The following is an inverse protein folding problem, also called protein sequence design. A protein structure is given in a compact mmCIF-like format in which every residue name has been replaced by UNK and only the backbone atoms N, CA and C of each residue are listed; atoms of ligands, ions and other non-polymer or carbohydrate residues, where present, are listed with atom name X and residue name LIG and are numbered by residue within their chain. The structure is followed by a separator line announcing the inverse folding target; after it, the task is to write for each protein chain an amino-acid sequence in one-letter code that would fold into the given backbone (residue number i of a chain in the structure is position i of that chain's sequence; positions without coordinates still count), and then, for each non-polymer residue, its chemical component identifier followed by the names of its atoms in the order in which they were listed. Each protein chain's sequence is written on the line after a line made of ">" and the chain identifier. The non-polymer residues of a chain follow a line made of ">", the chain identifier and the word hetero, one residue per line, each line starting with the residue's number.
data_IF_191010455144
#
_entry.id   IF_191010455144
#
_cell.length_a   1.000
_cell.length_b   1.000
_cell.length_c   1.000
_cell.angle_alpha   90.00
_cell.angle_beta   90.00
_cell.angle_gamma   90.00
#
_symmetry.space_group_name_H-M   'P 1'
#
loop_
_entity.id
_entity.type
_entity.pdbx_description
1 polymer ?
#
# COMPACT_ATOMS: atom_id res chain seq x y z
N UNK A 1 14.19 15.25 8.72
CA UNK A 1 15.40 15.49 8.31
C UNK A 1 15.83 14.02 9.59
N UNK A 2 16.74 13.77 9.44
CA UNK A 2 17.38 12.33 10.48
C UNK A 2 18.82 12.45 11.17
N UNK A 3 19.40 13.62 10.68
CA UNK A 3 20.40 14.00 11.12
C UNK A 3 20.79 14.37 12.71
N UNK A 4 19.80 14.88 13.34
CA UNK A 4 20.15 15.65 14.62
C UNK A 4 21.01 17.14 14.59
N UNK A 5 20.96 17.39 13.18
CA UNK A 5 22.17 19.05 13.23
C UNK A 5 21.26 20.04 13.52
N UNK A 6 21.43 20.75 14.82
CA UNK A 6 21.12 22.27 14.80
C UNK A 6 21.19 22.81 14.57
N UNK A 7 22.50 23.12 13.90
CA UNK A 7 23.09 24.64 12.99
C UNK A 7 21.97 24.28 11.89
N UNK A 8 21.77 23.34 11.41
CA UNK A 8 20.90 23.29 10.19
C UNK A 8 19.35 23.59 10.51
N UNK A 9 19.07 22.97 11.58
CA UNK A 9 17.08 23.39 12.21
C UNK A 9 17.15 24.26 12.47
N UNK A 10 18.10 25.34 13.02
CA UNK A 10 17.81 26.87 13.34
C UNK A 10 18.09 27.48 11.84
N UNK A 11 18.92 27.84 11.01
CA UNK A 11 18.94 27.95 9.81
C UNK A 11 18.04 27.67 8.79
N UNK A 12 17.34 26.48 9.04
CA UNK A 12 15.84 26.02 7.86
C UNK A 12 14.51 26.84 8.75
N UNK A 13 14.61 26.77 10.42
CA UNK A 13 13.44 28.12 10.98
C UNK A 13 13.76 29.57 10.76
N UNK A 14 15.17 30.03 10.43
CA UNK A 14 15.16 31.48 10.42
C UNK A 14 14.82 31.92 9.11
N UNK A 15 15.20 30.65 7.73
CA UNK A 15 14.81 30.91 6.25
C UNK A 15 13.55 30.73 5.95
N UNK A 16 12.91 29.76 6.39
CA UNK A 16 11.14 29.70 6.22
C UNK A 16 10.36 30.42 6.56
N UNK A 17 10.71 31.08 7.99
CA UNK A 17 9.97 32.22 8.59
C UNK A 17 9.86 33.01 7.63
N UNK A 18 11.35 33.69 6.87
CA UNK A 18 11.28 34.50 6.06
C UNK A 18 10.28 34.55 4.10
N UNK A 19 10.86 33.02 4.54
CA UNK A 19 10.05 32.62 2.99
C UNK A 19 8.59 32.80 2.94
N UNK A 20 7.79 32.23 4.35
CA UNK A 20 6.60 32.19 5.06
C UNK A 20 6.13 33.79 4.79
N UNK A 21 6.81 34.75 5.74
CA UNK A 21 6.42 35.84 5.64
C UNK A 21 6.56 36.79 4.26
N UNK A 22 7.48 36.39 3.66
CA UNK A 22 7.86 37.57 2.42
C UNK A 22 8.60 38.66 2.93
N UNK A 23 9.21 38.49 3.85
CA UNK A 23 10.06 39.36 4.75
C UNK A 23 11.39 39.19 5.13
N UNK A 24 11.87 39.72 4.61
CA UNK A 24 13.56 39.08 5.06
C UNK A 24 14.08 39.67 6.59
N UNK A 25 13.09 40.46 7.43
CA UNK A 25 13.60 40.63 8.51
C UNK A 25 13.21 39.99 9.75
N UNK A 26 12.21 39.33 9.56
CA UNK A 26 11.94 37.84 10.36
C UNK A 26 12.63 37.02 10.70
N UNK A 27 12.85 36.90 11.80
CA UNK A 27 13.28 35.88 12.80
C UNK A 27 14.95 36.44 11.93
N UNK A 28 15.65 37.50 12.64
CA UNK A 28 16.81 37.52 11.97
C UNK A 28 18.07 36.58 13.47
N UNK A 29 19.47 36.38 12.47
CA UNK A 29 19.90 35.71 12.99
C UNK A 29 20.45 35.45 14.25
N UNK A 30 20.66 36.66 15.08
CA UNK A 30 20.48 36.52 16.99
C UNK A 30 19.51 35.97 17.49
N UNK A 31 17.82 36.41 16.83
CA UNK A 31 16.61 35.84 17.48
C UNK A 31 16.64 34.51 17.01
N UNK A 32 16.82 33.74 15.98
CA UNK A 32 17.52 31.99 15.61
C UNK A 32 18.05 31.57 16.79
N UNK A 33 19.27 32.06 17.43
CA UNK A 33 20.38 31.78 18.14
C UNK A 33 19.81 31.43 19.55
N UNK A 34 18.94 32.69 19.57
CA UNK A 34 18.30 32.85 21.07
C UNK A 34 17.25 32.22 21.08
N UNK A 35 16.11 31.64 20.14
CA UNK A 35 15.39 30.14 20.22
C UNK A 35 15.91 28.54 20.22
N UNK A 36 17.18 28.91 19.54
CA UNK A 36 17.51 27.64 19.99
C UNK A 36 18.24 27.24 21.28
N UNK A 37 18.86 28.55 22.10
CA UNK A 37 19.36 28.73 23.65
C UNK A 37 18.81 28.74 24.33
N UNK A 38 18.24 30.22 24.57
CA UNK A 38 17.62 30.51 25.93
C UNK A 38 15.94 30.30 25.79
N UNK A 39 15.36 30.34 24.61
CA UNK A 39 14.23 30.07 24.34
C UNK A 39 14.07 28.12 24.54
N UNK A 40 14.82 28.03 23.79
CA UNK A 40 14.67 26.13 24.04
C UNK A 40 14.41 26.00 25.30
N UNK A 41 15.24 26.30 26.43
CA UNK A 41 15.21 26.68 28.01
C UNK A 41 14.06 26.71 28.63
N UNK A 42 13.76 27.96 28.05
CA UNK A 42 12.38 28.69 28.39
C UNK A 42 11.06 27.72 28.86
N UNK A 43 10.81 27.37 26.87
CA UNK A 43 9.92 26.11 26.92
C UNK A 43 9.97 24.93 27.59
N UNK A 44 11.20 24.49 28.52
CA UNK A 44 11.62 23.51 29.17
C UNK A 44 11.59 23.57 30.86
N UNK A 45 11.24 25.25 30.90
CA UNK A 45 11.08 25.65 32.20
C UNK A 45 12.55 25.36 32.81
N UNK A 46 13.51 25.65 32.18
CA UNK A 46 14.54 25.57 32.50
C UNK A 46 15.74 26.57 32.24
N UNK A 47 15.21 27.77 32.11
CA UNK A 47 15.80 29.25 32.00
C UNK A 47 16.85 29.31 32.98
N UNK A 48 16.42 28.99 34.56
CA UNK A 48 17.05 29.49 35.40
C UNK A 48 18.25 28.80 35.74
N UNK A 49 18.77 27.41 35.17
CA UNK A 49 19.21 26.55 34.64
C UNK A 49 20.86 26.65 33.68
N UNK A 50 20.20 26.74 32.66
CA UNK A 50 20.46 26.63 31.39
C UNK A 50 20.14 27.61 30.92
N UNK A 51 20.97 27.73 28.62
CA UNK A 51 20.35 28.41 27.97
C UNK A 51 20.99 30.12 27.67
N UNK A 52 21.75 30.24 28.75
CA UNK A 52 22.88 31.35 29.03
C UNK A 52 23.97 31.56 29.56
N UNK A 53 24.75 32.05 29.36
CA UNK A 53 26.56 32.38 29.95
C UNK A 53 25.98 33.41 31.18
N UNK A 54 25.50 32.61 32.11
CA UNK A 54 25.48 33.82 33.82
C UNK A 54 25.48 33.69 34.54
N UNK A 55 25.90 34.27 35.44
CA UNK A 55 26.30 33.69 36.91
C UNK A 55 25.57 33.01 37.74
N UNK A 56 25.74 31.82 38.10
CA UNK A 56 24.87 30.80 39.07
C UNK A 56 23.83 29.64 37.82
N UNK A 57 24.42 29.88 36.53
CA UNK A 57 23.57 28.80 35.52
C UNK A 57 24.83 27.99 35.31
N UNK A 58 24.05 26.46 34.89
CA UNK A 58 25.37 25.37 34.94
C UNK A 58 25.94 25.96 33.77
N UNK A 59 27.39 25.53 33.62
CA UNK A 59 28.42 25.46 32.57
C UNK A 59 28.12 24.59 31.33
N UNK A 60 27.25 24.42 30.33
CA UNK A 60 26.69 24.05 29.28
C UNK A 60 27.01 25.24 28.18
N UNK A 61 27.92 24.74 27.75
CA UNK A 61 29.20 25.26 26.75
C UNK A 61 29.47 24.78 25.20
N UNK A 62 28.58 24.94 24.12
CA UNK A 62 29.73 24.79 23.03
C UNK A 62 30.71 25.90 22.48
N UNK A 63 31.74 25.54 21.64
CA UNK A 63 32.73 26.50 21.75
C UNK A 63 32.79 26.36 19.92
N UNK A 64 32.43 27.32 18.91
CA UNK A 64 32.34 26.80 17.48
C UNK A 64 33.69 27.96 16.87
N UNK A 65 34.84 26.53 16.15
CA UNK A 65 35.80 27.28 15.26
C UNK A 65 35.05 27.88 14.46
N UNK A 66 35.27 29.54 14.02
CA UNK A 66 34.79 30.21 12.65
C UNK A 66 35.89 30.61 12.05
N UNK A 67 36.94 29.96 12.27
CA UNK A 67 38.64 30.12 11.66
C UNK A 67 38.17 29.68 10.26
N UNK A 68 37.36 28.50 9.70
CA UNK A 68 37.41 27.73 8.38
C UNK A 68 37.02 28.12 7.62
N UNK A 69 37.66 27.79 5.91
CA UNK A 69 37.23 28.53 4.51
C UNK A 69 35.88 28.87 4.75
N UNK A 70 34.70 28.40 5.11
CA UNK A 70 33.44 28.46 4.72
C UNK A 70 32.97 29.18 5.56
N UNK A 71 33.45 29.88 6.20
CA UNK A 71 33.42 30.83 7.60
C UNK A 71 34.08 32.50 6.83
N UNK A 72 34.61 32.17 6.28
CA UNK A 72 35.12 33.40 5.44
C UNK A 72 34.95 33.63 4.52
N UNK A 73 34.52 35.41 4.18
CA UNK A 73 35.53 36.47 4.87
C UNK A 73 34.74 36.86 6.25
N UNK A 74 35.13 37.10 7.42
CA UNK A 74 34.10 37.83 8.35
C UNK A 74 34.12 38.94 8.38
N UNK A 75 33.17 39.66 8.18
CA UNK A 75 32.56 41.01 8.31
C UNK A 75 33.02 41.16 9.75
N UNK A 76 33.31 42.49 10.42
CA UNK A 76 33.14 43.29 11.62
C UNK A 76 32.36 44.63 11.30
N UNK A 77 31.65 44.85 10.72
CA UNK A 77 30.81 46.26 10.32
C UNK A 77 29.83 46.09 10.96
N UNK A 78 29.23 45.28 12.03
CA UNK A 78 28.02 44.89 12.55
C UNK A 78 28.55 44.08 14.20
N UNK A 79 27.87 44.54 15.01
CA UNK A 79 28.11 43.81 16.44
C UNK A 79 27.69 42.89 16.00
N UNK A 80 26.37 42.18 15.16
CA UNK A 80 26.22 41.13 15.07
C UNK A 80 25.83 40.78 14.12
N UNK A 81 27.38 40.52 13.74
CA UNK A 81 28.04 40.02 12.12
C UNK A 81 27.96 37.99 12.87
N UNK A 82 28.47 38.13 14.13
CA UNK A 82 29.11 36.78 14.42
C UNK A 82 27.67 35.62 14.33
N UNK A 83 26.80 36.35 14.73
CA UNK A 83 25.27 35.89 14.31
C UNK A 83 25.09 35.10 13.13
N UNK A 84 25.13 35.90 12.25
CA UNK A 84 24.80 35.78 11.08
C UNK A 84 26.09 34.64 10.20
N UNK A 85 27.05 34.63 10.68
CA UNK A 85 28.14 33.49 10.18
C UNK A 85 27.59 32.50 10.98
N UNK A 86 27.29 32.11 12.60
CA UNK A 86 26.78 31.21 13.06
C UNK A 86 25.53 30.37 12.51
N UNK A 87 24.70 31.03 11.97
CA UNK A 87 23.38 30.89 11.72
C UNK A 87 23.60 30.24 10.25
N UNK A 88 24.36 31.34 9.49
CA UNK A 88 24.21 30.60 8.10
C UNK A 88 25.33 29.86 7.35
N UNK A 89 26.60 30.49 7.95
CA UNK A 89 27.70 29.63 7.41
C UNK A 89 28.00 28.86 8.15
N UNK A 90 28.14 28.49 9.50
CA UNK A 90 28.49 27.57 10.51
C UNK A 90 27.85 26.08 10.10
N UNK A 91 28.60 25.01 10.48
CA UNK A 91 28.46 23.84 10.63
C UNK A 91 28.55 22.74 12.15
N UNK A 92 27.76 22.10 12.01
CA UNK A 92 27.93 21.29 13.59
C UNK A 92 29.48 20.76 13.47
N UNK A 93 30.20 20.40 12.50
CA UNK A 93 31.35 20.15 12.49
C UNK A 93 32.34 21.59 12.72
N UNK A 94 31.78 22.53 12.90
CA UNK A 94 32.81 23.64 13.27
C UNK A 94 32.87 23.84 15.05
N UNK A 95 31.78 22.60 15.75
CA UNK A 95 31.98 22.55 16.95
C UNK A 95 33.27 22.26 17.48
N UNK A 96 34.34 22.76 18.14
CA UNK A 96 35.34 22.36 18.71
C UNK A 96 35.38 21.75 20.12
N UNK A 97 34.64 22.10 20.79
CA UNK A 97 34.44 21.69 22.58
C UNK A 97 32.71 21.79 23.06
N UNK A 98 32.83 20.47 23.12
CA UNK A 98 31.36 20.58 24.02
C UNK A 98 31.68 20.37 25.72
N UNK A 99 31.17 21.34 26.87
CA UNK A 99 30.94 20.97 28.21
C UNK A 99 29.27 21.05 28.87
N UNK A 100 29.01 20.21 29.45
CA UNK A 100 27.55 20.00 29.86
C UNK A 100 28.16 19.84 31.41
N UNK A 101 27.40 20.79 32.42
CA UNK A 101 27.49 20.89 33.57
C UNK A 101 28.88 20.80 34.21
N UNK A 102 29.90 21.70 33.36
CA UNK A 102 30.84 22.04 33.92
C UNK A 102 31.88 20.91 33.37
N UNK A 103 31.02 19.88 33.03
CA UNK A 103 32.05 18.09 32.59
C UNK A 103 32.38 18.68 31.11
N UNK A 104 33.22 18.46 30.78
CA UNK A 104 34.08 17.95 28.83
C UNK A 104 33.80 17.01 28.39
N UNK A 105 32.44 17.03 27.65
CA UNK A 105 32.02 16.05 26.58
C UNK A 105 32.62 15.81 25.22
N UNK A 106 32.97 16.79 25.04
CA UNK A 106 34.22 17.13 23.60
C UNK A 106 35.05 17.46 23.92
N UNK A 107 36.39 17.66 23.39
CA UNK A 107 37.23 18.54 23.16
C UNK A 107 38.04 18.19 21.68
N UNK A 108 38.42 19.31 21.23
CA UNK A 108 39.56 18.93 19.95
C UNK A 108 38.84 18.22 18.84
N UNK A 109 37.54 18.12 18.93
CA UNK A 109 36.44 17.48 18.53
C UNK A 109 36.97 16.09 18.14
N UNK A 110 37.47 15.83 19.56
CA UNK A 110 37.65 14.30 19.75
C UNK A 110 36.31 13.45 21.47
N UNK A 111 35.52 13.02 21.38
CA UNK A 111 34.28 12.88 21.72
C UNK A 111 35.22 12.18 23.54
N UNK A 112 34.89 12.28 24.15
CA UNK A 112 35.41 11.88 25.55
C UNK A 112 34.72 11.05 26.64
N UNK A 113 33.76 10.74 26.48
CA UNK A 113 32.20 10.05 27.43
C UNK A 113 32.15 8.67 26.39
N UNK A 114 32.35 8.35 24.90
CA UNK A 114 31.79 7.07 24.51
C UNK A 114 32.90 7.03 23.25
N UNK A 115 32.64 5.69 23.22
CA UNK A 115 33.95 4.73 22.37
C UNK A 115 32.72 4.67 20.58
N UNK A 116 33.29 5.74 20.17
CA UNK A 116 32.87 6.03 18.68
C UNK A 116 32.60 4.38 18.16
N UNK A 117 33.55 3.71 17.58
CA UNK A 117 33.79 2.41 17.09
C UNK A 117 32.47 1.42 18.34
N UNK A 118 32.69 1.05 19.03
CA UNK A 118 31.68 0.32 19.82
C UNK A 118 30.32 0.79 19.59
N UNK A 119 29.87 2.04 19.58
CA UNK A 119 28.71 2.78 19.26
C UNK A 119 28.24 2.56 17.85
N UNK A 120 28.92 2.53 16.99
CA UNK A 120 28.76 2.62 15.22
C UNK A 120 28.54 0.77 15.52
N UNK A 121 29.22 0.29 16.38
CA UNK A 121 28.64 -1.76 15.74
C UNK A 121 27.56 -2.27 16.62
N UNK A 122 27.13 -1.04 17.42
CA UNK A 122 25.59 -1.75 18.04
C UNK A 122 24.81 -1.07 17.83
N UNK A 123 24.50 0.05 16.83
CA UNK A 123 23.98 0.64 15.99
C UNK A 123 23.94 -0.24 14.88
N UNK A 124 24.96 -0.36 14.49
CA UNK A 124 24.68 -1.33 13.39
C UNK A 124 23.94 -2.86 13.48
N UNK A 125 24.61 -3.22 14.47
CA UNK A 125 23.51 -4.18 14.94
C UNK A 125 21.50 -4.22 15.28
N UNK A 126 21.60 -3.26 15.71
CA UNK A 126 20.15 -2.61 16.24
C UNK A 126 19.72 -2.67 15.04
N UNK A 127 20.05 -2.17 13.74
CA UNK A 127 19.67 -1.78 12.44
C UNK A 127 19.63 -3.26 11.91
N UNK A 128 20.51 -4.10 12.11
CA UNK A 128 19.94 -5.71 11.71
C UNK A 128 18.88 -6.59 11.98
N UNK A 129 18.55 -6.31 13.68
CA UNK A 129 17.14 -6.52 13.92
C UNK A 129 16.44 -5.68 13.47
N UNK A 130 16.23 -4.76 12.70
CA UNK A 130 14.83 -3.88 12.34
C UNK A 130 15.24 -4.70 11.23
N UNK A 131 15.83 -4.07 10.55
CA UNK A 131 15.83 -4.87 9.26
C UNK A 131 15.36 -6.16 8.85
N UNK A 132 15.51 -7.01 9.69
CA UNK A 132 15.35 -8.36 9.71
C UNK A 132 13.40 -8.55 10.34
N UNK A 133 13.15 -7.60 11.07
CA UNK A 133 11.74 -7.61 11.38
C UNK A 133 10.88 -7.30 10.39
N UNK A 134 11.60 -5.85 9.38
CA UNK A 134 10.64 -5.31 8.77
C UNK A 134 10.85 -6.21 7.30
N UNK A 135 12.23 -7.01 7.14
CA UNK A 135 11.89 -7.84 5.77
C UNK A 135 11.06 -8.96 6.16
N UNK A 136 10.97 -9.67 6.98
CA UNK A 136 9.57 -10.61 7.23
C UNK A 136 8.23 -10.05 7.42
N UNK A 137 8.47 -9.11 8.30
CA UNK A 137 7.05 -8.36 7.95
C UNK A 137 6.37 -7.82 6.30
N UNK A 138 7.09 -7.31 5.70
CA UNK A 138 6.54 -6.35 4.28
C UNK A 138 7.49 -7.47 3.55
N UNK A 139 7.46 -9.12 3.58
CA UNK A 139 7.93 -9.98 2.84
C UNK A 139 6.02 -10.48 2.62
N UNK A 140 5.32 -10.09 3.53
CA UNK A 140 3.73 -10.63 3.43
C UNK A 140 3.32 -9.79 2.81
N UNK A 141 2.39 -9.82 1.48
CA UNK A 141 1.79 -9.19 1.27
C UNK A 141 0.39 -8.89 1.61
N UNK A 142 0.06 -9.87 2.49
CA UNK A 142 -1.41 -9.85 3.91
C UNK A 142 -1.02 -8.37 4.73
N UNK A 143 0.38 -8.73 5.37
CA UNK A 143 0.49 -7.39 6.31
C UNK A 143 0.77 -5.94 5.58
N UNK A 144 1.40 -6.21 4.36
CA UNK A 144 1.07 -5.14 3.37
C UNK A 144 -0.30 -4.48 3.02
N UNK A 145 -1.29 -5.41 2.83
CA UNK A 145 -2.56 -5.25 2.23
C UNK A 145 -3.33 -4.79 3.75
N UNK A 146 -3.23 -5.24 4.82
CA UNK A 146 -3.33 -4.72 6.38
C UNK A 146 -3.33 -2.95 6.66
N UNK A 147 -2.18 -3.20 6.43
CA UNK A 147 -1.80 -1.44 6.66
C UNK A 147 -2.40 -0.85 5.71
N UNK A 148 -2.32 -0.94 4.52
CA UNK A 148 -2.87 -0.05 3.66
C UNK A 148 -4.49 0.10 3.55
N UNK A 149 -4.77 -0.94 3.97
CA UNK A 149 -7.00 -0.57 3.61
C UNK A 149 -7.60 -1.21 4.91
N UNK A 150 -7.23 -2.16 5.88
CA UNK A 150 -8.45 -2.26 6.62
C UNK A 150 -8.75 -3.16 6.12
N UNK A 151 -8.00 -4.86 6.09
CA UNK A 151 -8.79 -5.88 5.82
C UNK A 151 -9.68 -6.59 6.42
N UNK A 152 -10.94 -7.13 5.89
CA UNK A 152 -11.50 -7.68 6.00
C UNK A 152 -11.62 -8.80 5.91
N UNK A 153 -11.52 -10.26 6.79
CA UNK A 153 -11.80 -11.64 6.53
C UNK A 153 -13.11 -11.87 6.24
N UNK A 154 -13.17 -12.51 4.84
CA UNK A 154 -13.96 -13.72 5.09
C UNK A 154 -14.15 -15.30 4.63
N UNK A 155 -14.54 -16.20 5.25
CA UNK A 155 -14.26 -17.78 5.49
C UNK A 155 -15.61 -17.83 4.90
N UNK A 156 -15.89 -18.02 3.04
CA UNK A 156 -16.79 -18.76 2.92
C UNK A 156 -16.90 -19.54 1.98
N UNK A 157 -17.40 -20.87 1.84
CA UNK A 157 -17.45 -21.66 0.09
C UNK A 157 -18.31 -20.81 -0.71
N UNK A 158 -17.02 -21.03 -1.82
CA UNK A 158 -18.19 -20.40 -2.97
C UNK A 158 -18.17 -21.36 -4.26
N UNK A 159 -19.25 -21.58 -4.25
CA UNK A 159 -19.57 -22.69 -5.28
C UNK A 159 -19.86 -22.05 -6.86
N UNK A 160 -19.04 -22.40 -7.43
CA UNK A 160 -19.08 -22.36 -9.20
C UNK A 160 -19.09 -23.08 -9.79
N UNK A 161 -19.69 -22.47 -11.27
CA UNK A 161 -19.65 -23.73 -12.52
C UNK A 161 -19.09 -22.36 -13.59
N UNK A 162 -18.19 -22.79 -14.57
CA UNK A 162 -17.93 -21.63 -15.71
C UNK A 162 -18.16 -22.80 -17.23
N UNK A 163 -19.13 -22.10 -18.20
CA UNK A 163 -18.94 -22.82 -19.34
C UNK A 163 -18.99 -22.28 -20.21
N UNK A 164 -18.09 -22.44 -21.34
CA UNK A 164 -18.28 -21.70 -22.59
C UNK A 164 -19.24 -21.83 -23.69
N UNK A 165 -20.08 -20.45 -23.82
CA UNK A 165 -20.70 -21.16 -24.87
C UNK A 165 -20.99 -20.09 -26.08
N UNK A 166 -21.01 -20.48 -26.85
CA UNK A 166 -21.16 -19.73 -28.11
C UNK A 166 -21.88 -18.64 -28.61
N UNK A 167 -23.13 -18.35 -28.08
CA UNK A 167 -24.02 -17.06 -28.17
C UNK A 167 -24.66 -16.73 -26.96
N UNK A 168 -25.32 -15.53 -26.39
CA UNK A 168 -25.85 -14.95 -25.78
C UNK A 168 -27.24 -15.42 -25.17
N UNK A 169 -27.79 -16.24 -26.59
CA UNK A 169 -29.32 -16.42 -27.21
C UNK A 169 -30.06 -17.09 -25.77
N UNK A 170 -29.55 -18.35 -25.54
CA UNK A 170 -29.60 -19.39 -24.32
C UNK A 170 -29.72 -18.78 -23.17
N UNK A 171 -28.76 -18.12 -22.78
CA UNK A 171 -28.68 -17.17 -21.09
C UNK A 171 -29.63 -16.09 -20.92
N UNK A 172 -30.05 -15.34 -22.15
CA UNK A 172 -30.68 -14.25 -22.21
C UNK A 172 -32.50 -14.58 -22.49
N UNK A 173 -32.73 -16.13 -22.98
CA UNK A 173 -33.80 -16.19 -22.86
C UNK A 173 -34.82 -17.20 -21.88
N UNK A 174 -33.34 -17.67 -20.97
CA UNK A 174 -33.89 -17.84 -20.01
C UNK A 174 -34.00 -16.95 -18.64
N UNK A 175 -32.85 -15.98 -18.53
CA UNK A 175 -33.34 -14.65 -17.60
C UNK A 175 -34.45 -13.83 -17.75
N UNK A 176 -34.92 -13.67 -19.22
CA UNK A 176 -36.03 -13.68 -19.23
C UNK A 176 -37.36 -14.24 -19.23
N UNK A 177 -37.36 -15.47 -19.20
CA UNK A 177 -38.18 -16.59 -18.37
C UNK A 177 -38.86 -16.75 -16.83
N UNK A 178 -39.65 -17.55 -17.01
CA UNK A 178 -40.74 -17.39 -15.59
C UNK A 178 -39.63 -18.05 -14.41
N UNK A 179 -38.96 -18.84 -15.13
CA UNK A 179 -38.16 -19.80 -13.66
C UNK A 179 -37.33 -19.08 -12.69
N UNK A 180 -37.07 -17.95 -12.90
CA UNK A 180 -36.50 -17.07 -11.89
C UNK A 180 -36.58 -15.79 -11.61
N UNK A 181 -36.65 -15.20 -10.78
CA UNK A 181 -36.45 -13.77 -10.58
C UNK A 181 -35.67 -13.06 -10.03
N UNK A 182 -35.16 -11.97 -10.98
CA UNK A 182 -33.74 -11.08 -11.14
C UNK A 182 -34.25 -9.90 -9.78
N UNK A 183 -33.00 -9.99 -8.99
CA UNK A 183 -32.96 -9.14 -8.04
C UNK A 183 -32.11 -7.98 -8.65
N UNK A 184 -30.93 -7.80 -9.42
CA UNK A 184 -30.07 -7.30 -9.47
C UNK A 184 -29.75 -7.21 -11.22
N UNK A 185 -29.22 -6.50 -11.44
CA UNK A 185 -28.28 -6.71 -12.99
C UNK A 185 -27.43 -5.45 -12.91
N UNK A 186 -26.68 -5.43 -13.81
CA UNK A 186 -25.54 -4.83 -13.85
C UNK A 186 -24.77 -5.16 -15.12
N UNK A 187 -24.00 -4.03 -16.33
CA UNK A 187 -23.14 -4.28 -17.19
C UNK A 187 -22.50 -3.58 -16.79
N UNK A 188 -21.33 -4.24 -17.25
CA UNK A 188 -19.61 -3.47 -16.43
C UNK A 188 -18.36 -4.21 -17.72
N UNK A 189 -17.21 -3.62 -17.56
CA UNK A 189 -16.09 -3.78 -18.21
C UNK A 189 -15.50 -4.09 -17.01
N UNK A 190 -14.50 -5.20 -16.70
CA UNK A 190 -13.75 -5.69 -15.97
C UNK A 190 -12.48 -5.84 -15.79
N UNK A 191 -11.76 -5.22 -15.81
CA UNK A 191 -10.25 -5.08 -15.37
C UNK A 191 -9.33 -5.69 -14.09
N UNK A 192 -9.20 -7.24 -14.70
CA UNK A 192 -8.56 -7.91 -13.40
C UNK A 192 -7.10 -7.54 -13.50
N UNK A 193 -6.44 -6.66 -12.83
CA UNK A 193 -4.84 -6.97 -13.19
C UNK A 193 -4.09 -8.32 -11.72
N UNK A 194 -3.42 -8.92 -12.02
CA UNK A 194 -3.09 -10.54 -11.18
C UNK A 194 -1.87 -9.88 -11.00
N UNK A 195 -1.23 -9.98 -9.65
CA UNK A 195 -0.08 -9.78 -8.84
C UNK A 195 0.59 -10.85 -8.58
N UNK A 196 1.24 -11.50 -9.06
CA UNK A 196 1.76 -13.10 -8.76
C UNK A 196 3.10 -12.95 -7.80
N UNK A 197 3.45 -13.52 -6.98
CA UNK A 197 4.15 -13.47 -5.94
C UNK A 197 5.30 -14.80 -6.09
N UNK A 198 6.40 -14.83 -6.35
CA UNK A 198 7.59 -16.16 -5.91
C UNK A 198 7.76 -16.84 -4.55
N UNK A 199 7.38 -16.11 -3.76
CA UNK A 199 6.97 -16.47 -2.11
C UNK A 199 6.35 -17.73 -1.61
N UNK A 200 7.07 -18.61 -0.81
CA UNK A 200 6.37 -19.55 -0.35
C UNK A 200 5.38 -19.14 0.85
N UNK A 201 4.86 -18.16 0.94
CA UNK A 201 3.67 -17.50 2.17
C UNK A 201 2.26 -18.11 1.28
N UNK A 202 1.61 -19.58 2.09
CA UNK A 202 0.45 -20.35 1.33
C UNK A 202 -0.88 -19.52 1.78
N UNK A 203 -0.71 -18.24 2.58
CA UNK A 203 -2.18 -17.57 2.40
C UNK A 203 -1.62 -16.22 1.71
N UNK A 204 -0.98 -15.78 0.50
CA UNK A 204 -0.71 -14.41 -0.16
C UNK A 204 -0.32 -15.25 -1.84
N UNK A 205 -1.23 -16.41 -2.20
CA UNK A 205 -0.68 -17.02 -3.38
C UNK A 205 -0.48 -15.76 -4.25
N UNK A 206 -1.62 -15.06 -4.31
CA UNK A 206 -1.94 -13.78 -5.63
C UNK A 206 -2.61 -12.64 -5.00
N UNK A 207 -2.01 -11.45 -5.36
CA UNK A 207 -3.08 -10.33 -4.95
C UNK A 207 -4.06 -9.74 -6.23
N UNK A 208 -5.25 -9.42 -6.62
CA UNK A 208 -5.79 -9.52 -7.59
C UNK A 208 -6.82 -7.53 -7.29
N UNK A 209 -5.41 -6.51 -8.49
CA UNK A 209 -6.29 -5.43 -8.34
C UNK A 209 -7.64 -5.40 -9.20
N UNK A 210 -8.93 -5.14 -8.81
CA UNK A 210 -9.69 -5.34 -9.83
C UNK A 210 -10.82 -3.48 -10.03
N UNK A 211 -11.01 -3.09 -11.14
CA UNK A 211 -11.36 -2.31 -11.35
C UNK A 211 -12.90 -2.70 -12.39
N UNK A 212 -13.83 -2.14 -12.30
CA UNK A 212 -15.15 -2.63 -12.59
C UNK A 212 -15.69 -0.89 -13.28
N UNK A 213 -16.22 -0.70 -14.21
CA UNK A 213 -16.64 0.27 -15.06
C UNK A 213 -17.80 -0.06 -15.61
N UNK A 214 -18.64 0.64 -15.08
CA UNK A 214 -19.74 0.26 -15.43
C UNK A 214 -20.57 0.97 -16.46
N UNK A 215 -21.66 0.25 -17.11
CA UNK A 215 -21.63 0.88 -18.52
C UNK A 215 -23.15 1.20 -18.64
N UNK A 216 -23.82 1.67 -19.04
CA UNK A 216 -25.06 2.54 -19.08
C UNK A 216 -25.66 2.29 -20.59
N UNK A 217 -27.10 2.28 -20.79
CA UNK A 217 -27.88 1.61 -22.02
C UNK A 217 -27.17 2.53 -23.19
N UNK A 218 -26.61 3.48 -22.96
CA UNK A 218 -26.09 4.17 -24.58
C UNK A 218 -24.37 3.92 -24.42
N UNK A 219 -24.05 2.73 -23.53
CA UNK A 219 -23.05 2.17 -24.04
C UNK A 219 -21.28 3.20 -23.08
N UNK A 220 -22.01 4.22 -22.35
CA UNK A 220 -20.83 5.17 -21.94
C UNK A 220 -20.49 4.33 -20.19
N UNK A 221 -19.21 4.91 -19.90
CA UNK A 221 -19.10 4.48 -18.67
C UNK A 221 -19.58 5.43 -17.45
N UNK A 222 -20.20 5.03 -16.25
CA UNK A 222 -20.99 6.25 -15.53
C UNK A 222 -20.16 6.18 -14.31
N UNK A 223 -19.82 4.70 -13.85
CA UNK A 223 -19.02 4.66 -12.48
C UNK A 223 -18.30 4.12 -12.37
N UNK A 224 -16.82 3.88 -11.82
CA UNK A 224 -15.61 3.22 -11.59
C UNK A 224 -16.07 2.57 -10.01
N UNK A 225 -15.68 1.10 -9.92
CA UNK A 225 -15.51 1.01 -8.84
C UNK A 225 -13.53 -0.34 -8.27
N UNK A 226 -12.64 0.50 -7.53
CA UNK A 226 -11.70 -0.67 -7.91
C UNK A 226 -11.92 -1.38 -6.38
N UNK A 227 -11.16 -2.66 -6.33
CA UNK A 227 -11.07 -3.52 -4.92
C UNK A 227 -9.53 -3.72 -5.20
N UNK A 228 -9.28 -4.41 -3.79
CA UNK A 228 -8.05 -5.46 -3.82
C UNK A 228 -8.94 -7.06 -3.58
N UNK A 229 -8.22 -8.14 -3.60
CA UNK A 229 -8.33 -9.15 -2.91
C UNK A 229 -7.13 -10.33 -2.94
N UNK A 230 -6.94 -10.28 -2.18
CA UNK A 230 -5.54 -11.19 -1.89
C UNK A 230 -6.31 -12.72 -1.46
N UNK A 231 -6.22 -13.72 -2.86
CA UNK A 231 -6.62 -15.07 -2.85
C UNK A 231 -5.58 -15.94 -2.23
N UNK A 232 -5.38 -16.44 -1.11
CA UNK A 232 -4.71 -17.62 -0.32
C UNK A 232 -4.78 -18.61 -1.28
N UNK A 233 -3.90 -19.63 -0.71
CA UNK A 233 -4.01 -21.10 -1.55
C UNK A 233 -5.33 -21.76 -0.51
N UNK A 234 -6.27 -22.29 -1.52
CA UNK A 234 -7.46 -23.06 -0.65
C UNK A 234 -7.48 -24.24 -1.43
N UNK A 235 -8.23 -24.98 -0.65
CA UNK A 235 -8.69 -26.31 -0.75
C UNK A 235 -9.60 -26.27 -2.01
N UNK A 236 -9.44 -27.06 -3.32
CA UNK A 236 -10.32 -26.96 -4.24
C UNK A 236 -10.74 -28.34 -3.81
N UNK A 237 -11.89 -28.85 -4.13
CA UNK A 237 -12.74 -29.52 -4.33
C UNK A 237 -13.68 -29.77 -5.55
N UNK A 238 -13.21 -30.91 -6.19
CA UNK A 238 -13.93 -31.32 -7.72
C UNK A 238 -15.31 -31.95 -6.82
N UNK A 239 -16.68 -31.42 -7.15
CA UNK A 239 -17.68 -32.68 -7.13
C UNK A 239 -17.90 -32.82 -9.43
N UNK A 240 -18.67 -33.45 -9.06
CA UNK A 240 -19.28 -34.38 -10.22
C UNK A 240 -19.72 -33.02 -11.16
N UNK A 241 -20.27 -32.18 -10.25
CA UNK A 241 -21.32 -30.68 -11.05
C UNK A 241 -20.73 -29.51 -11.27
N UNK A 242 -19.90 -29.31 -10.51
CA UNK A 242 -19.70 -27.99 -9.67
C UNK A 242 -17.87 -27.84 -9.49
N UNK A 243 -17.35 -26.39 -9.20
CA UNK A 243 -16.05 -26.78 -8.94
C UNK A 243 -16.62 -25.73 -7.12
N UNK A 244 -15.88 -26.72 -6.30
CA UNK A 244 -16.02 -26.10 -4.82
C UNK A 244 -14.79 -25.00 -4.39
N UNK A 245 -14.70 -24.48 -4.53
CA UNK A 245 -13.76 -23.36 -3.81
C UNK A 245 -13.52 -23.15 -2.46
N UNK A 246 -13.15 -23.92 -1.51
CA UNK A 246 -12.81 -23.47 -0.03
C UNK A 246 -11.68 -22.28 -0.12
N UNK A 247 -11.77 -21.20 0.04
CA UNK A 247 -10.35 -19.84 0.10
C UNK A 247 -11.12 -19.22 1.08
N UNK A 248 -9.46 -18.84 1.95
CA UNK A 248 -9.23 -17.35 2.78
C UNK A 248 -9.44 -16.15 1.68
N UNK A 249 -10.15 -15.05 1.18
CA UNK A 249 -10.52 -14.15 1.26
C UNK A 249 -10.15 -12.95 1.68
N UNK A 250 -9.32 -12.11 1.33
CA UNK A 250 -8.76 -10.58 2.17
C UNK A 250 -9.28 -9.81 1.11
N UNK A 251 -10.46 -9.24 1.49
CA UNK A 251 -11.12 -7.90 0.52
C UNK A 251 -10.44 -6.33 1.29
N UNK A 252 -9.93 -5.95 0.47
CA UNK A 252 -9.71 -3.94 0.54
C UNK A 252 -10.38 -3.22 -0.44
N UNK A 253 -10.65 -2.11 0.10
CA UNK A 253 -10.48 -1.37 -0.91
C UNK A 253 -9.99 -0.37 -1.95
N UNK A 254 -9.91 -0.17 -3.24
CA UNK A 254 -8.28 0.41 -3.30
C UNK A 254 -8.63 1.91 -4.05
N UNK A 255 -8.47 2.73 -3.09
CA UNK A 255 -8.17 3.82 -3.53
C UNK A 255 -6.87 4.80 -3.87
N UNK A 256 -6.13 3.81 -4.35
CA UNK A 256 -4.77 4.27 -5.15
C UNK A 256 -5.08 3.69 -6.56
N UNK A 257 -3.79 4.15 -7.29
CA UNK A 257 -3.94 4.16 -8.70
C UNK A 257 -2.93 2.73 -9.05
N UNK A 258 -3.50 2.00 -9.50
CA UNK A 258 -2.68 0.77 -10.54
C UNK A 258 -1.54 0.70 -10.04
N UNK A 259 -0.93 1.63 -10.40
CA UNK A 259 0.83 1.87 -10.36
C UNK A 259 1.10 2.09 -9.35
N UNK A 260 0.52 3.07 -8.23
CA UNK A 260 0.86 3.01 -6.63
C UNK A 260 1.16 1.17 -6.39
N UNK A 261 -0.30 0.66 -6.89
CA UNK A 261 0.15 -0.97 -5.62
C UNK A 261 1.16 -1.74 -6.59
N UNK A 262 1.34 -1.09 -7.76
CA UNK A 262 2.82 -1.81 -8.85
C UNK A 262 3.99 -1.14 -7.97
N UNK A 263 4.14 -0.77 -7.32
CA UNK A 263 5.11 -0.24 -6.78
C UNK A 263 5.33 -0.33 -4.97
N UNK A 264 4.48 -0.26 -4.82
CA UNK A 264 4.21 -0.93 -3.43
C UNK A 264 4.27 -2.25 -2.57
N UNK A 265 3.49 -3.26 -3.53
CA UNK A 265 3.52 -4.52 -3.78
C UNK A 265 4.77 -5.24 -4.06
N UNK A 266 5.36 -4.60 -5.27
CA UNK A 266 6.35 -5.47 -5.91
C UNK A 266 6.20 -6.98 -6.39
N UNK A 267 5.46 -6.91 -7.17
CA UNK A 267 4.82 -8.31 -7.79
C UNK A 267 6.44 -8.97 -8.56
N UNK A 268 6.24 -10.36 -8.83
CA UNK A 268 7.55 -10.83 -9.60
C UNK A 268 6.93 -10.53 -10.88
N UNK A 269 5.54 -11.14 -10.87
CA UNK A 269 5.33 -10.65 -11.99
C UNK A 269 3.68 -10.48 -12.46
N UNK A 270 3.22 -9.77 -13.05
CA UNK A 270 1.53 -9.47 -13.71
C UNK A 270 0.92 -10.06 -14.60
N UNK A 271 -0.41 -10.28 -15.11
CA UNK A 271 -1.18 -10.63 -15.55
C UNK A 271 -2.17 -9.90 -15.95
N UNK A 272 -2.75 -9.53 -16.52
CA UNK A 272 -4.23 -8.69 -17.01
C UNK A 272 -5.60 -9.44 -18.13
N UNK A 273 -6.52 -9.47 -17.30
CA UNK A 273 -8.17 -10.00 -17.91
C UNK A 273 -8.37 -8.93 -17.86
N UNK A 274 -9.05 -8.86 -19.35
CA UNK A 274 -10.38 -7.84 -19.59
C UNK A 274 -11.21 -8.26 -19.90
N UNK A 275 -12.41 -7.81 -19.49
CA UNK A 275 -13.81 -8.93 -19.64
C UNK A 275 -14.88 -8.10 -19.58
N UNK A 276 -15.70 -7.88 -20.69
CA UNK A 276 -17.12 -7.48 -20.76
C UNK A 276 -18.07 -8.16 -20.01
N UNK A 277 -18.67 -7.93 -19.08
CA UNK A 277 -19.36 -8.87 -17.81
C UNK A 277 -21.05 -8.20 -17.95
N UNK A 278 -22.10 -8.84 -18.48
CA UNK A 278 -23.32 -8.70 -17.96
C UNK A 278 -23.56 -9.59 -16.77
N UNK A 279 -24.08 -9.33 -15.64
CA UNK A 279 -24.63 -9.90 -14.61
C UNK A 279 -25.61 -9.71 -13.91
N UNK A 280 -26.76 -10.49 -13.72
CA UNK A 280 -27.99 -10.73 -13.08
C UNK A 280 -28.07 -11.25 -11.68
N UNK A 281 -28.14 -10.84 -10.71
CA UNK A 281 -28.50 -11.47 -9.09
C UNK A 281 -29.95 -12.07 -9.54
N UNK A 282 -30.27 -13.26 -9.57
CA UNK A 282 -31.07 -14.26 -9.68
C UNK A 282 -31.60 -15.01 -8.36
N UNK A 283 -33.07 -15.03 -7.72
CA UNK A 283 -33.62 -15.78 -7.25
C UNK A 283 -34.04 -17.03 -8.02
N UNK A 284 -33.92 -18.33 -7.49
CA UNK A 284 -33.99 -19.24 -8.70
C UNK A 284 -34.59 -20.57 -7.22
N UNK A 285 -35.40 -21.14 -7.25
CA UNK A 285 -36.15 -22.09 -6.24
C UNK A 285 -35.53 -21.66 -4.57
N UNK A 286 -35.95 -20.17 -4.60
CA UNK A 286 -35.51 -19.39 -3.13
C UNK A 286 -34.12 -19.25 -2.84
N UNK A 287 -33.20 -19.66 -3.96
CA UNK A 287 -31.90 -19.45 -3.78
C UNK A 287 -31.09 -18.38 -4.69
N UNK A 288 -30.03 -17.73 -4.29
CA UNK A 288 -29.54 -16.70 -4.67
C UNK A 288 -28.43 -17.28 -4.93
N UNK A 289 -28.28 -16.90 -6.39
CA UNK A 289 -27.05 -16.74 -7.65
C UNK A 289 -27.16 -15.66 -8.64
N UNK A 290 -25.55 -15.61 -8.34
CA UNK A 290 -24.98 -14.36 -9.71
C UNK A 290 -24.47 -15.36 -10.52
N UNK A 291 -25.93 -15.01 -11.58
CA UNK A 291 -25.41 -15.15 -13.51
C UNK A 291 -24.44 -13.75 -14.15
N UNK A 292 -23.57 -14.80 -14.43
CA UNK A 292 -22.48 -13.58 -15.38
C UNK A 292 -22.38 -14.18 -16.65
N UNK A 293 -22.70 -13.01 -17.39
CA UNK A 293 -22.18 -13.80 -19.11
C UNK A 293 -20.89 -13.09 -19.06
N UNK A 294 -19.83 -13.55 -19.27
CA UNK A 294 -18.66 -12.85 -19.81
C UNK A 294 -18.15 -13.05 -20.99
N UNK A 295 -18.27 -12.15 -21.98
CA UNK A 295 -16.93 -11.92 -23.01
C UNK A 295 -14.95 -11.46 -22.93
N UNK A 296 -14.35 -12.62 -22.85
CA UNK A 296 -13.11 -12.19 -22.38
C UNK A 296 -12.51 -11.52 -23.53
N UNK A 297 -12.26 -9.97 -23.59
CA UNK A 297 -11.48 -8.98 -24.34
C UNK A 297 -10.00 -9.54 -24.58
N UNK A 298 -9.14 -9.72 -23.39
CA UNK A 298 -7.88 -9.42 -22.92
C UNK A 298 -7.29 -10.50 -22.24
N UNK A 299 -6.59 -11.29 -22.55
CA UNK A 299 -6.59 -11.85 -23.86
C UNK A 299 -8.07 -12.65 -24.43
N UNK A 300 -7.97 -12.49 -25.81
CA UNK A 300 -9.19 -12.96 -26.37
C UNK A 300 -9.57 -13.66 -26.46
N UNK A 301 -10.72 -14.60 -25.83
CA UNK A 301 -10.91 -16.19 -26.12
C UNK A 301 -12.31 -16.15 -26.89
N UNK A 302 -12.68 -16.97 -27.97
CA UNK A 302 -13.67 -17.62 -28.56
C UNK A 302 -14.88 -17.38 -28.17
N UNK A 303 -16.32 -17.10 -28.20
CA UNK A 303 -16.74 -16.68 -27.87
C UNK A 303 -17.69 -16.29 -26.46
N UNK A 304 -18.31 -16.91 -25.47
CA UNK A 304 -19.20 -16.10 -24.44
C UNK A 304 -18.54 -17.50 -23.05
N UNK A 305 -18.78 -17.13 -21.47
CA UNK A 305 -18.96 -17.48 -20.84
C UNK A 305 -19.53 -17.60 -19.87
N UNK A 306 -20.71 -18.09 -19.09
CA UNK A 306 -21.69 -18.41 -18.39
C UNK A 306 -20.99 -18.85 -16.87
N UNK A 307 -21.18 -17.91 -16.58
CA UNK A 307 -20.40 -18.32 -15.00
C UNK A 307 -21.51 -18.06 -13.95
N UNK A 308 -22.13 -19.53 -13.05
CA UNK A 308 -23.25 -18.86 -11.87
C UNK A 308 -22.62 -19.36 -10.90
N UNK A 309 -22.39 -18.57 -9.82
CA UNK A 309 -22.05 -18.20 -8.66
C UNK A 309 -22.90 -18.35 -7.49
N UNK A 310 -22.36 -18.91 -5.94
CA UNK A 310 -23.19 -18.83 -5.08
C UNK A 310 -21.97 -18.65 -4.03
N UNK A 311 -22.64 -18.23 -2.59
CA UNK A 311 -21.93 -18.37 -1.37
C UNK A 311 -22.38 -18.83 -0.39
N UNK A 312 -22.17 -19.64 0.57
CA UNK A 312 -22.65 -20.54 1.79
C UNK A 312 -20.98 -20.22 2.68
N UNK A 313 -22.12 -20.41 3.93
CA UNK A 313 -20.70 -20.89 5.11
C UNK A 313 -21.02 -22.45 5.42
N UNK A 314 -22.31 -22.95 4.99
CA UNK A 314 -22.24 -24.68 5.02
C UNK A 314 -21.98 -25.48 4.06
N UNK A 315 -20.98 -26.29 4.18
CA UNK A 315 -20.59 -27.52 2.98
C UNK A 315 -22.00 -28.04 2.33
N UNK A 316 -22.62 -28.30 3.46
CA UNK A 316 -23.96 -29.06 3.50
C UNK A 316 -25.06 -28.17 2.39
N UNK A 317 -25.23 -27.20 2.44
CA UNK A 317 -25.58 -25.89 1.64
C UNK A 317 -24.82 -25.70 -0.02
N UNK A 318 -23.76 -25.98 0.56
CA UNK A 318 -23.16 -25.47 -1.30
C UNK A 318 -23.39 -26.71 -2.09
N UNK A 319 -23.19 -27.80 -1.39
CA UNK A 319 -23.62 -29.11 -2.30
C UNK A 319 -25.31 -29.13 -2.99
N UNK A 320 -26.10 -28.42 -2.18
CA UNK A 320 -27.23 -28.20 -2.58
C UNK A 320 -27.19 -27.51 -3.52
N UNK A 321 -26.24 -25.95 -3.42
CA UNK A 321 -26.20 -24.89 -4.98
C UNK A 321 -25.67 -25.59 -5.64
N UNK A 322 -24.68 -26.71 -5.81
CA UNK A 322 -24.39 -27.39 -7.29
C UNK A 322 -25.12 -27.82 -7.98
N UNK A 323 -26.33 -28.76 -7.30
CA UNK A 323 -27.23 -29.26 -7.93
C UNK A 323 -27.76 -28.85 -8.51
N UNK A 324 -28.69 -27.40 -7.89
CA UNK A 324 -29.28 -26.50 -8.60
C UNK A 324 -28.73 -25.39 -9.47
N UNK A 325 -27.15 -25.61 -9.40
CA UNK A 325 -26.70 -24.93 -10.72
C UNK A 325 -26.71 -25.31 -11.90
N UNK A 326 -26.44 -27.28 -11.80
CA UNK A 326 -26.63 -28.44 -12.76
C UNK A 326 -28.22 -28.07 -13.18
N UNK A 327 -29.54 -27.70 -12.63
CA UNK A 327 -30.96 -27.71 -12.76
C UNK A 327 -30.98 -26.42 -13.99
N UNK A 328 -30.01 -25.64 -13.32
CA UNK A 328 -30.10 -24.27 -14.08
C UNK A 328 -29.38 -24.60 -15.54
N UNK A 329 -28.24 -25.11 -15.70
CA UNK A 329 -27.30 -25.33 -16.80
C UNK A 329 -28.38 -26.36 -17.72
N UNK A 330 -29.53 -27.11 -17.04
CA UNK A 330 -30.05 -28.22 -18.19
C UNK A 330 -31.38 -27.36 -18.76
N UNK A 331 -31.69 -26.19 -18.08
CA UNK A 331 -32.41 -25.32 -18.21
C UNK A 331 -32.26 -24.54 -19.83
N UNK A 332 -30.92 -24.20 -19.59
CA UNK A 332 -29.96 -23.31 -20.54
C UNK A 332 -29.65 -24.28 -21.91
N UNK A 333 -29.78 -25.28 -21.70
CA UNK A 333 -29.23 -26.62 -22.61
C UNK A 333 -27.46 -26.58 -22.78
N UNK A 334 -27.16 -26.43 -21.32
CA UNK A 334 -25.73 -26.19 -21.47
C UNK A 334 -25.24 -27.23 -21.15
N UNK A 335 -24.70 -28.62 -21.57
CA UNK A 335 -23.99 -29.57 -20.62
C UNK A 335 -22.47 -29.24 -19.85
N UNK A 336 -22.76 -30.04 -18.59
CA UNK A 336 -21.76 -29.89 -17.70
C UNK A 336 -20.46 -30.19 -17.73
N UNK A 337 -20.15 -30.98 -18.78
CA UNK A 337 -18.95 -32.00 -19.56
C UNK A 337 -17.90 -30.65 -20.25
N UNK A 338 -18.65 -29.64 -20.68
CA UNK A 338 -18.28 -28.57 -21.25
C UNK A 338 -17.20 -27.44 -20.60
N UNK A 339 -17.54 -27.70 -19.00
CA UNK A 339 -17.41 -26.77 -17.54
C UNK A 339 -15.81 -26.47 -17.75
N UNK A 340 -15.84 -25.67 -17.83
CA UNK A 340 -14.20 -25.07 -17.67
C UNK A 340 -13.58 -24.87 -16.48
N UNK A 341 -12.79 -25.57 -15.88
CA UNK A 341 -12.64 -26.12 -14.41
C UNK A 341 -11.38 -24.65 -14.07
N UNK A 342 -10.70 -23.86 -14.96
CA UNK A 342 -9.57 -23.30 -14.86
C UNK A 342 -10.26 -21.63 -14.70
N UNK A 343 -9.57 -21.11 -13.81
CA UNK A 343 -9.64 -19.52 -13.70
C UNK A 343 -9.21 -18.71 -15.12
N UNK A 344 -9.91 -17.79 -15.42
CA UNK A 344 -9.17 -16.78 -16.34
C UNK A 344 -7.86 -16.34 -16.54
N UNK A 345 -7.86 -16.07 -15.40
CA UNK A 345 -5.96 -15.64 -15.46
C UNK A 345 -5.46 -17.14 -15.65
N UNK A 346 -5.63 -18.66 -15.40
CA UNK A 346 -5.06 -19.54 -16.21
C UNK A 346 -5.37 -20.12 -17.62
N UNK A 347 -6.49 -19.92 -18.10
CA UNK A 347 -7.03 -20.11 -19.27
C UNK A 347 -5.40 -19.45 -20.23
N UNK A 348 -5.86 -17.96 -20.24
CA UNK A 348 -5.01 -16.49 -20.82
C UNK A 348 -3.95 -17.38 -20.36
N UNK A 349 -3.07 -17.97 -19.60
CA UNK A 349 -1.77 -18.27 -19.58
C UNK A 349 -1.73 -19.54 -20.25
N UNK A 350 -2.14 -20.53 -21.00
CA UNK A 350 -2.04 -21.52 -21.82
C UNK A 350 -2.13 -20.97 -23.19
N UNK A 351 -3.65 -20.05 -24.00
CA UNK A 351 -3.35 -19.24 -25.07
C UNK A 351 -1.66 -18.40 -25.58
N UNK A 352 -1.43 -17.88 -24.00
CA UNK A 352 -0.43 -17.09 -24.24
C UNK A 352 1.37 -18.09 -24.92
N UNK A 353 1.10 -19.24 -24.26
CA UNK A 353 2.22 -20.97 -24.95
C UNK A 353 2.09 -20.88 -26.12
N UNK A 354 0.77 -21.30 -26.40
CA UNK A 354 0.42 -21.95 -27.69
C UNK A 354 0.77 -20.95 -28.41
N UNK A 355 0.76 -19.77 -28.62
CA UNK A 355 1.45 -18.76 -29.78
C UNK A 355 2.74 -18.42 -29.68
N UNK A 356 3.42 -19.03 -28.71
CA UNK A 356 4.69 -18.33 -28.64
C UNK A 356 5.59 -20.03 -29.03
N UNK A 357 5.27 -20.98 -29.36
CA UNK A 357 5.77 -22.26 -30.18
C UNK A 357 5.57 -22.71 -31.60
#
# INVERSE_FOLDING_TARGET
>A
NNDLDMFEEVRLAALLAKTKSNDPTVLPARQALEAATIGGARALHMEHLTGSLEVGKRADIAIVDLGGVHNQPQFHNNPDAVYSVLIYSAKSTDVAHVMVNGRWLMRDRRLLTLDEAATIAAAAQTAAEIDAFVTERESSVYNKLVFLAGVQRQESFEVQVKVPVADKTAVLDFIASDHCRITKQAHYKQYDNYFLFDGADPDAARLRYREDEFIDEAGNAYQSRSRLTLIGEGTRQEFPNAVMLSRTRFYADADRSLRFYREYFAPASEREVVKDRLRWHILYQDTDFAVNLDKVLEPELPGYFLEIKSRTWSRTDAERKANLMTEILSLLGVELETAERREYADIALVVDSAEKG
#
